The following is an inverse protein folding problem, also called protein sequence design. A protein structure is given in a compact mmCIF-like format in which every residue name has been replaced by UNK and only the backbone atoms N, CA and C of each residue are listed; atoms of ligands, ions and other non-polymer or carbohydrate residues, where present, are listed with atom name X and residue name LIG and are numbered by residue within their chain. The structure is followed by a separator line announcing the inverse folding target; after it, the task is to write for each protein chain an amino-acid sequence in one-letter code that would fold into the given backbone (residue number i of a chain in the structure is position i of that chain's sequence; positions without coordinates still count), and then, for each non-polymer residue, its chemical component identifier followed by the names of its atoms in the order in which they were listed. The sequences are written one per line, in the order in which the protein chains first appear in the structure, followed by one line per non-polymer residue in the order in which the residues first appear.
data_IF_545027730428
#
_entry.id   IF_545027730428
#
_cell.length_a   1.000
_cell.length_b   1.000
_cell.length_c   1.000
_cell.angle_alpha   90.00
_cell.angle_beta   90.00
_cell.angle_gamma   90.00
#
_symmetry.space_group_name_H-M   'P 1'
#
loop_
_entity.id
_entity.type
_entity.pdbx_description
1 polymer ?
#
# COMPACT_ATOMS: atom_id res chain seq x y z
N UNK A 1 -12.52 -12.64 13.66
CA UNK A 1 -11.31 -11.78 13.93
C UNK A 1 -11.35 -10.38 14.74
N UNK A 2 -10.25 -10.85 15.75
CA UNK A 2 -10.49 -9.94 16.31
C UNK A 2 -9.77 -8.42 16.23
N UNK A 3 -9.61 -8.41 15.27
CA UNK A 3 -8.90 -6.51 14.57
C UNK A 3 -10.41 -6.15 14.60
N UNK A 4 -11.64 -6.93 13.69
CA UNK A 4 -12.51 -6.31 13.33
C UNK A 4 -13.44 -6.02 14.43
N UNK A 5 -13.60 -6.85 15.73
CA UNK A 5 -14.18 -6.71 16.49
C UNK A 5 -13.79 -4.90 17.37
N UNK A 6 -12.24 -4.99 17.55
CA UNK A 6 -11.84 -3.86 18.38
C UNK A 6 -12.11 -2.64 17.31
N UNK A 7 -12.02 -2.78 15.80
CA UNK A 7 -12.86 -1.66 15.06
C UNK A 7 -13.82 -1.31 15.31
N UNK A 8 -14.97 -1.84 15.45
CA UNK A 8 -16.28 -1.77 15.77
C UNK A 8 -16.29 -1.32 17.34
N UNK A 9 -15.54 -1.38 17.88
CA UNK A 9 -15.55 -0.98 19.08
C UNK A 9 -14.96 0.65 19.33
N UNK A 10 -14.15 0.96 18.18
CA UNK A 10 -13.93 2.12 18.01
C UNK A 10 -14.85 3.28 17.69
N UNK A 11 -15.38 2.27 16.46
CA UNK A 11 -16.44 3.05 15.83
C UNK A 11 -17.81 3.45 17.26
N UNK A 12 -18.09 2.56 17.84
CA UNK A 12 -18.67 2.88 18.88
C UNK A 12 -18.32 3.66 19.83
N UNK A 13 -17.26 3.74 20.12
CA UNK A 13 -16.79 4.78 21.11
C UNK A 13 -16.50 6.17 20.37
N UNK A 14 -16.86 6.46 19.41
CA UNK A 14 -16.51 7.79 18.23
C UNK A 14 -14.78 7.76 18.13
N UNK A 15 -14.21 6.54 18.21
CA UNK A 15 -12.83 6.87 17.50
C UNK A 15 -12.69 5.86 16.26
N UNK A 16 -11.96 7.29 16.08
CA UNK A 16 -11.32 7.33 14.19
C UNK A 16 -10.33 6.22 14.13
N UNK A 17 -10.42 5.52 13.00
CA UNK A 17 -9.62 4.28 12.78
C UNK A 17 -9.43 5.04 11.25
N UNK A 18 -7.62 5.55 10.89
CA UNK A 18 -6.88 6.07 9.63
C UNK A 18 -7.01 4.94 8.75
N UNK A 19 -6.97 4.99 7.39
CA UNK A 19 -6.30 4.16 6.51
C UNK A 19 -5.23 3.29 6.45
N UNK A 20 -4.68 2.56 6.04
CA UNK A 20 -3.49 2.08 6.18
C UNK A 20 -2.54 3.06 4.78
N UNK A 21 -1.62 3.53 5.14
CA UNK A 21 -0.92 4.36 4.44
C UNK A 21 0.48 3.59 4.49
N UNK A 22 1.26 3.62 3.60
CA UNK A 22 2.82 2.97 3.46
C UNK A 22 3.59 4.28 3.39
N UNK A 23 2.93 5.26 3.67
CA UNK A 23 4.28 6.71 4.27
C UNK A 23 3.78 6.71 5.55
N UNK A 24 2.84 7.01 6.42
CA UNK A 24 2.51 7.23 7.58
C UNK A 24 1.81 5.55 8.91
N UNK A 25 1.84 4.93 8.25
CA UNK A 25 1.30 3.76 9.00
C UNK A 25 2.70 2.83 9.92
N UNK A 26 2.66 2.55 10.97
CA UNK A 26 3.71 1.56 11.27
C UNK A 26 3.21 0.08 11.11
N UNK A 27 3.82 -1.15 11.73
CA UNK A 27 3.57 -2.02 11.98
C UNK A 27 2.67 -2.75 12.18
N UNK A 28 2.42 -2.14 13.53
CA UNK A 28 0.91 -2.08 14.84
C UNK A 28 0.24 -0.66 14.29
N UNK A 29 -1.16 -0.99 15.07
CA UNK A 29 -1.75 -0.26 15.43
C UNK A 29 -1.37 0.66 16.04
N UNK A 30 -1.39 1.85 16.07
CA UNK A 30 -0.93 3.10 16.92
C UNK A 30 -1.76 4.10 17.45
N UNK A 31 -1.77 4.53 18.45
CA UNK A 31 -2.96 5.56 19.00
C UNK A 31 -2.19 6.62 18.36
N UNK A 32 -3.28 7.71 17.64
CA UNK A 32 -2.35 9.23 17.38
C UNK A 32 -2.84 10.26 18.45
N UNK A 33 -3.94 10.37 18.75
CA UNK A 33 -4.45 10.99 20.35
C UNK A 33 -5.45 9.92 20.90
N UNK A 34 -6.41 10.62 21.88
CA UNK A 34 -7.12 10.06 22.66
C UNK A 34 -8.56 9.77 21.65
N UNK A 35 -8.49 10.21 20.36
CA UNK A 35 -9.83 9.85 19.53
C UNK A 35 -9.22 9.17 17.93
N UNK A 36 -8.02 9.16 17.57
CA UNK A 36 -7.49 8.44 16.43
C UNK A 36 -6.37 7.58 16.58
N UNK A 37 -6.81 6.31 15.70
CA UNK A 37 -5.44 5.49 15.57
C UNK A 37 -4.98 5.11 14.16
N UNK A 38 -3.88 4.79 13.93
CA UNK A 38 -3.61 5.01 12.92
C UNK A 38 -2.94 3.43 12.20
N UNK A 39 -3.78 2.62 11.17
CA UNK A 39 -3.92 1.63 10.81
C UNK A 39 -2.70 0.70 11.27
N UNK A 40 -2.91 -0.10 11.67
CA UNK A 40 -1.40 -1.31 11.45
C UNK A 40 -0.91 -2.45 10.17
N UNK A 41 -0.21 -1.88 9.45
CA UNK A 41 0.31 -2.48 7.83
C UNK A 41 0.06 -4.29 8.26
N UNK A 42 0.41 -5.34 9.30
CA UNK A 42 0.12 -6.11 9.82
C UNK A 42 -1.34 -6.81 9.86
N UNK A 43 -2.13 -5.87 9.43
CA UNK A 43 -3.54 -6.24 9.72
C UNK A 43 -3.84 -6.98 8.27
N UNK A 44 -2.63 -5.87 7.05
CA UNK A 44 -3.44 -6.30 5.80
C UNK A 44 -2.43 -7.49 5.60
N UNK A 45 -3.68 -8.30 4.74
CA UNK A 45 -3.50 -10.26 4.44
C UNK A 45 -2.22 -9.76 3.42
N UNK A 46 -1.02 -11.18 3.60
CA UNK A 46 -0.30 -11.66 2.31
C UNK A 46 1.33 -10.55 2.83
N UNK A 47 1.00 -9.81 3.65
CA UNK A 47 1.87 -9.20 3.93
C UNK A 47 2.59 -9.14 5.41
N UNK A 48 3.71 -10.07 4.66
CA UNK A 48 4.87 -10.54 6.06
C UNK A 48 5.56 -9.60 7.15
N UNK A 49 5.97 -9.59 8.18
CA UNK A 49 6.34 -8.88 9.38
C UNK A 49 7.58 -8.15 8.56
N UNK A 50 8.02 -9.22 8.18
CA UNK A 50 9.92 -8.56 7.97
C UNK A 50 9.67 -7.83 6.71
N UNK A 51 8.50 -7.99 5.73
CA UNK A 51 8.59 -7.03 4.91
C UNK A 51 8.52 -5.54 4.97
N UNK A 52 7.72 -5.69 5.92
CA UNK A 52 7.03 -4.04 6.86
C UNK A 52 8.11 -3.60 7.77
N UNK A 53 9.48 -4.36 8.13
CA UNK A 53 9.84 -3.59 8.48
C UNK A 53 11.23 -3.05 7.91
N UNK A 54 11.35 -4.07 6.29
CA UNK A 54 12.08 -3.36 5.37
C UNK A 54 11.46 -2.03 4.74
N UNK A 55 10.17 -2.22 4.63
CA UNK A 55 9.48 -0.69 4.03
C UNK A 55 9.61 0.17 5.10
N UNK A 56 9.84 0.06 6.08
CA UNK A 56 9.90 1.51 7.13
C UNK A 56 11.12 1.59 7.37
N UNK A 57 12.37 0.53 7.54
CA UNK A 57 13.59 1.15 7.52
C UNK A 57 13.82 1.79 6.43
N UNK A 58 13.36 1.82 5.21
CA UNK A 58 13.96 2.19 3.54
C UNK A 58 13.14 3.39 3.39
N UNK A 59 11.80 3.75 4.08
CA UNK A 59 11.28 4.96 4.40
C UNK A 59 11.73 5.96 5.69
N UNK A 60 12.49 5.35 6.53
CA UNK A 60 13.29 6.24 7.37
C UNK A 60 14.56 6.64 7.13
N UNK A 61 15.02 5.83 5.97
CA UNK A 61 16.82 5.58 6.13
C UNK A 61 16.32 6.92 4.28
N UNK A 62 15.36 6.81 3.29
CA UNK A 62 15.22 7.64 2.14
C UNK A 62 14.66 8.55 2.32
N UNK A 63 13.19 8.75 3.16
CA UNK A 63 12.21 9.62 3.18
C UNK A 63 10.84 9.12 2.66
N UNK A 64 9.82 9.68 2.47
CA UNK A 64 8.35 9.06 2.25
C UNK A 64 8.64 8.54 0.62
N UNK A 65 7.89 7.67 0.24
CA UNK A 65 7.78 7.32 -1.38
C UNK A 65 6.99 8.05 -1.70
N UNK A 66 7.62 8.26 -3.22
CA UNK A 66 6.81 9.42 -4.04
C UNK A 66 5.46 8.92 -5.08
N UNK A 67 6.08 7.43 -5.40
CA UNK A 67 5.24 6.98 -6.15
C UNK A 67 5.39 5.40 -6.19
N UNK A 68 4.21 4.38 -6.28
CA UNK A 68 4.26 2.77 -6.12
C UNK A 68 5.71 2.33 -6.95
N UNK A 69 6.21 3.40 -8.25
CA UNK A 69 7.46 3.02 -8.92
C UNK A 69 8.61 3.37 -7.71
N UNK A 70 8.49 4.32 -7.18
CA UNK A 70 9.53 4.61 -6.33
C UNK A 70 9.73 4.00 -5.49
N UNK A 71 8.48 3.37 -4.56
CA UNK A 71 8.42 1.82 -3.48
C UNK A 71 8.72 0.73 -4.35
N UNK A 72 8.75 0.18 -5.17
CA UNK A 72 9.16 -0.89 -5.36
C UNK A 72 10.99 -0.88 -6.54
N UNK A 73 11.37 0.19 -6.84
CA UNK A 73 12.97 0.58 -6.81
C UNK A 73 13.74 0.74 -5.37
N UNK A 74 13.37 0.77 -4.05
CA UNK A 74 13.85 1.02 -3.14
C UNK A 74 13.55 -0.12 -1.73
N UNK A 75 12.79 -0.77 -2.41
CA UNK A 75 12.46 -2.20 -1.25
C UNK A 75 13.51 -3.23 -2.00
N UNK A 76 13.29 -4.10 -1.28
CA UNK A 76 13.87 -5.75 -1.53
C UNK A 76 12.73 -6.43 -2.38
N UNK A 77 13.22 -7.05 -3.32
CA UNK A 77 12.53 -7.56 -4.44
C UNK A 77 11.56 -9.16 -4.08
N UNK A 78 13.16 -9.70 -3.22
CA UNK A 78 12.20 -11.02 -2.66
C UNK A 78 11.15 -11.38 -1.36
N UNK A 79 10.93 -9.78 -1.14
CA UNK A 79 10.22 -9.34 -0.33
C UNK A 79 8.71 -8.96 -0.31
N UNK A 80 8.84 -8.15 -1.21
CA UNK A 80 7.98 -7.61 -1.87
C UNK A 80 7.30 -8.57 -3.01
N UNK A 81 6.79 -9.18 -3.40
CA UNK A 81 6.46 -10.00 -4.79
C UNK A 81 5.19 -9.30 -5.06
N UNK A 82 4.54 -9.72 -6.17
CA UNK A 82 3.21 -9.23 -6.61
C UNK A 82 2.07 -9.26 -5.96
N UNK A 83 2.21 -10.73 -5.39
CA UNK A 83 0.99 -10.86 -3.62
C UNK A 83 0.97 -9.78 -2.47
N UNK A 84 2.10 -9.54 -2.80
CA UNK A 84 2.24 -8.05 -1.23
C UNK A 84 1.63 -6.95 -1.77
N UNK A 85 1.95 -6.65 -3.26
CA UNK A 85 1.83 -5.59 -3.51
C UNK A 85 0.42 -5.17 -3.78
N UNK A 86 -0.36 -5.99 -4.29
CA UNK A 86 -1.71 -5.91 -5.46
C UNK A 86 -2.79 -6.25 -3.51
N UNK A 87 -2.03 -6.74 -2.16
CA UNK A 87 -2.61 -6.17 -1.55
C UNK A 87 -2.49 -5.25 -0.57
N UNK A 88 -1.51 -4.76 -1.07
CA UNK A 88 -1.01 -3.12 -0.18
C UNK A 88 -2.48 -2.31 -0.81
N UNK A 89 -2.13 -2.48 -2.42
CA UNK A 89 -2.90 -1.58 -3.21
C UNK A 89 -4.45 -1.61 -3.33
N UNK A 90 -4.91 -2.99 -2.54
CA UNK A 90 -6.12 -3.31 -2.29
C UNK A 90 -6.47 -2.85 -0.83
N UNK A 91 -5.36 -2.73 -0.29
CA UNK A 91 -5.58 -2.18 1.90
C UNK A 91 -6.14 -0.19 1.26
N UNK A 92 -5.70 0.27 0.10
CA UNK A 92 -5.45 1.25 0.27
C UNK A 92 -4.04 2.34 0.49
N UNK A 93 -3.59 1.10 0.83
CA UNK A 93 -1.62 1.77 1.50
C UNK A 93 -0.88 2.43 0.81
N UNK A 94 -1.07 3.04 -0.76
CA UNK A 94 -0.89 4.03 -2.11
C UNK A 94 -1.97 5.28 -2.19
N UNK A 95 -3.12 5.19 -1.12
CA UNK A 95 -3.81 6.27 -1.84
C UNK A 95 -3.57 7.65 -1.58
N UNK A 96 -2.31 7.86 -0.45
CA UNK A 96 -1.92 9.27 -0.44
C UNK A 96 -0.47 9.21 -1.52
N UNK A 97 -0.93 8.61 -2.44
CA UNK A 97 0.43 8.79 -3.47
C UNK A 97 -0.31 8.93 -4.89
N UNK A 98 -1.08 7.50 -4.90
CA UNK A 98 -2.15 7.52 -6.41
C UNK A 98 -3.52 7.00 -5.90
N UNK A 99 -4.36 7.65 -5.75
CA UNK A 99 -6.21 7.19 -5.21
C UNK A 99 -6.70 6.50 -5.98
N UNK A 100 -6.30 6.40 -7.91
CA UNK A 100 -6.72 5.25 -8.84
C UNK A 100 -6.40 4.34 -8.66
N UNK A 101 -6.88 3.19 -7.75
CA UNK A 101 -6.31 1.31 -7.56
C UNK A 101 -6.78 0.80 -8.54
N UNK A 102 -7.43 0.98 -9.17
CA UNK A 102 -7.88 0.17 -10.54
C UNK A 102 -6.31 0.42 -11.36
N UNK A 103 -5.93 1.64 -11.60
CA UNK A 103 -4.70 1.83 -12.40
C UNK A 103 -3.73 1.55 -11.32
N UNK A 104 -3.09 1.62 -10.59
CA UNK A 104 -2.09 1.18 -9.76
C UNK A 104 -1.96 -1.09 -9.72
N UNK A 105 -3.52 -0.96 -9.77
CA UNK A 105 -3.58 -2.66 -9.55
C UNK A 105 -3.26 -3.50 -10.81
N UNK A 106 -3.36 -2.30 -11.86
CA UNK A 106 -3.23 -3.03 -13.55
C UNK A 106 -2.07 -2.66 -13.67
N UNK A 107 -0.89 -2.12 -12.94
CA UNK A 107 0.49 -1.78 -13.50
C UNK A 107 1.17 -2.63 -12.39
N UNK A 108 0.78 -3.45 -11.23
CA UNK A 108 1.49 -4.25 -10.57
C UNK A 108 2.48 -5.19 -11.43
N UNK A 109 2.34 -5.62 -12.47
CA UNK A 109 3.26 -6.70 -13.50
C UNK A 109 4.09 -5.07 -13.84
N UNK A 110 3.94 -4.27 -14.05
CA UNK A 110 4.93 -3.38 -14.96
C UNK A 110 5.90 -3.28 -13.57
N UNK A 111 5.48 -2.59 -12.59
CA UNK A 111 6.44 -2.24 -11.47
C UNK A 111 7.09 -3.35 -11.13
N UNK A 112 6.71 -4.52 -10.82
CA UNK A 112 7.59 -5.20 -10.53
C UNK A 112 8.88 -5.88 -11.59
N UNK A 113 8.43 -5.46 -12.74
CA UNK A 113 9.36 -5.49 -13.73
C UNK A 113 10.00 -4.63 -13.78
N UNK A 114 9.74 -3.54 -13.55
CA UNK A 114 10.38 -2.16 -13.32
C UNK A 114 11.66 -2.21 -11.98
N UNK A 115 10.91 -2.55 -10.95
CA UNK A 115 11.99 -3.67 -9.81
C UNK A 115 13.44 -4.13 -9.99
N UNK A 116 12.62 -5.21 -10.49
CA UNK A 116 13.94 -6.29 -11.16
C UNK A 116 14.82 -5.43 -12.40
N UNK A 117 14.52 -4.56 -13.09
CA UNK A 117 15.66 -3.76 -13.58
C UNK A 117 16.44 -3.00 -13.18
N UNK A 118 15.85 -2.27 -12.34
CA UNK A 118 16.68 -1.28 -11.21
C UNK A 118 17.94 -2.03 -10.37
N UNK A 119 17.18 -3.55 -9.94
CA UNK A 119 18.19 -3.97 -8.91
C UNK A 119 18.94 -4.99 -9.86
N UNK A 120 19.25 -5.24 -11.25
CA UNK A 120 19.73 -6.13 -11.92
C UNK A 120 21.36 -4.78 -12.29
N UNK A 121 20.90 -3.18 -12.85
CA UNK A 121 21.30 -2.41 -13.10
C UNK A 121 22.16 -2.19 -11.86
N UNK A 122 21.86 -1.97 -10.83
CA UNK A 122 22.63 -1.44 -9.49
C UNK A 122 23.59 -2.68 -8.80
N UNK A 123 23.53 -3.87 -9.31
CA UNK A 123 24.19 -4.99 -9.15
C UNK A 123 25.50 -4.94 -9.95
N UNK A 124 24.99 -4.62 -11.75
CA UNK A 124 26.13 -4.23 -12.87
C UNK A 124 27.17 -3.28 -12.33
N UNK A 125 26.79 -2.51 -11.87
CA UNK A 125 27.82 -0.89 -11.54
C UNK A 125 28.55 -1.42 -10.19
N UNK A 126 28.31 -2.21 -9.76
CA UNK A 126 29.72 -3.12 -8.86
C UNK A 126 30.68 -3.75 -9.43
N UNK A 127 30.50 -4.07 -11.07
CA UNK A 127 31.93 -4.94 -11.41
C UNK A 127 31.77 -4.06 -12.78
N UNK A 128 30.98 -2.93 -13.27
CA UNK A 128 31.95 -2.02 -13.89
C UNK A 128 32.70 -0.97 -13.47
N UNK A 129 34.10 -1.18 -13.66
CA UNK A 129 35.37 -0.39 -13.07
C UNK A 129 35.53 0.78 -14.42
N UNK A 130 35.00 0.59 -15.74
CA UNK A 130 35.27 1.55 -16.65
C UNK A 130 33.61 1.99 -17.10
N UNK A 131 33.43 3.30 -16.90
CA UNK A 131 32.35 4.24 -16.76
C UNK A 131 32.26 4.21 -18.28
N UNK A 132 30.54 3.57 -17.88
CA UNK A 132 30.01 4.14 -19.60
C UNK A 132 28.54 4.30 -19.03
N UNK A 133 27.56 5.62 -19.24
CA UNK A 133 26.53 6.02 -18.80
C UNK A 133 25.45 5.34 -18.43
N UNK A 134 24.78 5.91 -16.82
CA UNK A 134 24.13 5.44 -16.04
C UNK A 134 22.78 5.05 -17.61
N UNK A 135 22.40 3.49 -17.92
CA UNK A 135 21.34 3.25 -18.20
C UNK A 135 20.55 3.75 -17.48
N UNK A 136 19.64 5.10 -16.72
CA UNK A 136 18.71 4.90 -16.45
C UNK A 136 17.86 4.16 -16.86
N UNK A 137 17.34 3.37 -15.56
CA UNK A 137 15.89 2.49 -15.92
C UNK A 137 14.64 3.90 -15.96
N UNK A 138 14.18 4.02 -17.20
CA UNK A 138 13.00 4.73 -17.19
C UNK A 138 11.58 4.17 -16.55
N UNK A 139 11.63 5.31 -15.96
CA UNK A 139 10.25 5.44 -14.99
C UNK A 139 8.99 4.60 -15.68
N UNK A 140 8.19 3.49 -16.05
CA UNK A 140 7.07 3.80 -16.98
C UNK A 140 6.07 4.32 -16.67
N UNK A 141 5.24 4.40 -17.62
CA UNK A 141 3.88 5.37 -17.95
C UNK A 141 2.80 4.16 -17.50
N UNK A 142 1.67 4.71 -16.22
CA UNK A 142 0.81 3.84 -15.94
C UNK A 142 -0.55 3.82 -17.02
N UNK A 143 -0.72 2.97 -16.61
CA UNK A 143 -2.01 2.48 -17.87
C UNK A 143 -3.39 3.75 -17.69
N UNK A 144 -4.16 4.17 -18.79
CA UNK A 144 -4.84 5.22 -18.53
C UNK A 144 -6.17 4.35 -18.22
N UNK A 145 -6.97 4.12 -16.87
CA UNK A 145 -7.94 3.41 -16.93
C UNK A 145 -9.01 4.59 -15.54
N UNK A 146 -10.15 3.81 -16.05
CA UNK A 146 -11.14 4.56 -14.58
C UNK A 146 -11.02 3.84 -13.57
N UNK A 147 -10.86 4.51 -12.57
CA UNK A 147 -10.72 4.12 -10.89
C UNK A 147 -12.04 2.91 -10.78
N UNK A 148 -12.28 2.08 -9.57
CA UNK A 148 -13.40 1.46 -8.98
C UNK A 148 -13.95 2.32 -8.72
N UNK A 149 -15.31 1.49 -8.88
CA UNK A 149 -16.36 2.73 -7.93
C UNK A 149 -16.16 1.86 -6.46
N UNK A 150 -16.89 2.88 -5.81
CA UNK A 150 -16.78 2.79 -4.58
C UNK A 150 -17.36 1.85 -3.25
N UNK A 151 -18.24 0.92 -3.97
CA UNK A 151 -19.13 -0.44 -3.90
C UNK A 151 -17.74 -1.78 -3.96
N UNK A 152 -16.71 -1.29 -5.08
CA UNK A 152 -16.00 -2.44 -5.59
C UNK A 152 -14.40 -2.00 -5.17
N UNK A 153 -14.27 -1.09 -4.88
CA UNK A 153 -12.98 -0.27 -3.77
C UNK A 153 -13.06 -0.87 -2.42
N UNK A 154 -14.30 -0.88 -1.96
CA UNK A 154 -15.05 -1.44 -0.57
C UNK A 154 -14.80 -3.19 -0.21
N UNK A 155 -15.46 -3.51 -1.46
CA UNK A 155 -15.80 -5.33 -1.63
C UNK A 155 -13.97 -5.69 -1.49
N UNK A 156 -13.07 -5.20 -2.31
CA UNK A 156 -11.76 -5.13 -2.24
C UNK A 156 -10.65 -5.02 -0.83
N UNK A 157 -10.94 -3.97 -0.35
CA UNK A 157 -10.87 -3.50 0.42
C UNK A 157 -11.01 -4.38 1.75
N UNK A 158 -12.07 -4.59 2.25
CA UNK A 158 -12.70 -5.95 3.03
C UNK A 158 -12.05 -7.57 2.53
N UNK A 159 -11.93 -7.83 1.52
CA UNK A 159 -10.65 -8.82 1.20
C UNK A 159 -9.78 -9.32 1.81
N UNK A 160 -8.54 -7.80 1.75
CA UNK A 160 -7.31 -8.14 2.15
C UNK A 160 -7.46 -7.33 3.41
N UNK A 161 -8.50 -6.45 4.18
CA UNK A 161 -8.32 -6.17 5.85
C UNK A 161 -9.24 -7.26 6.38
N UNK A 162 -10.58 -7.44 6.08
CA UNK A 162 -11.36 -8.05 6.23
C UNK A 162 -12.96 -7.02 7.48
N UNK A 163 -12.84 -6.36 6.90
CA UNK A 163 -13.27 -4.55 7.54
C UNK A 163 -13.48 -3.71 6.31
N UNK A 164 -14.54 -3.42 6.55
CA UNK A 164 -14.70 -1.56 5.61
C UNK A 164 -14.01 -0.53 6.31
N UNK A 165 -12.76 0.04 6.18
CA UNK A 165 -12.08 1.11 6.48
C UNK A 165 -12.29 2.15 6.15
N UNK A 166 -12.12 2.30 4.21
CA UNK A 166 -12.47 4.14 3.79
C UNK A 166 -14.24 4.34 3.85
N UNK A 167 -14.93 2.99 4.28
CA UNK A 167 -16.40 3.45 3.41
C UNK A 167 -17.07 2.79 4.46
N UNK A 168 -18.91 2.94 4.67
CA UNK A 168 -19.48 1.66 4.79
C UNK A 168 -20.46 1.45 3.13
N UNK A 169 -20.52 0.46 3.45
CA UNK A 169 -21.34 -0.24 1.85
C UNK A 169 -22.53 0.21 2.19
N UNK A 170 -23.52 0.18 3.69
CA UNK A 170 -24.89 0.70 4.31
C UNK A 170 -24.98 2.03 3.73
N UNK A 171 -23.97 2.72 3.73
CA UNK A 171 -24.27 4.32 3.28
C UNK A 171 -25.51 4.31 2.25
N UNK A 172 -25.15 3.45 0.80
CA UNK A 172 -26.51 4.03 -0.29
C UNK A 172 -27.77 3.57 0.44
N UNK A 173 -28.26 3.18 1.48
CA UNK A 173 -29.47 2.61 2.19
C UNK A 173 -29.74 2.98 3.37
N UNK A 174 -28.83 4.20 3.59
CA UNK A 174 -29.59 4.84 4.71
C UNK A 174 -30.71 5.95 4.42
N UNK A 175 -31.32 5.62 3.59
CA UNK A 175 -32.22 6.53 3.30
C UNK A 175 -33.33 5.55 3.36
N UNK A 176 -33.26 4.31 3.67
CA UNK A 176 -34.37 3.26 3.03
C UNK A 176 -34.72 2.58 4.35
N UNK A 177 -33.87 2.72 5.41
CA UNK A 177 -33.73 2.21 7.10
C UNK A 177 -34.36 3.21 7.78
N UNK A 178 -35.01 4.42 7.78
CA UNK A 178 -36.09 5.73 8.18
C UNK A 178 -37.30 5.03 7.65
#
# INVERSE_FOLDING_TARGET
NKVVVLINECRMLDIKVHAPDINKSGINFEPLNDKEISFGLNAVKNVGVKTLEQCIEVRNKHGEFKSMFDFISKVDQRLVNKKVLESLILAGAFDSLNNNRAQLFEAVDLAINYGNQVDKNSNKDQINLFGDQEDLVKIPELPIIEDWDNQEKLSKEKEVLGIYVSGNPLIKYADIIE
#
